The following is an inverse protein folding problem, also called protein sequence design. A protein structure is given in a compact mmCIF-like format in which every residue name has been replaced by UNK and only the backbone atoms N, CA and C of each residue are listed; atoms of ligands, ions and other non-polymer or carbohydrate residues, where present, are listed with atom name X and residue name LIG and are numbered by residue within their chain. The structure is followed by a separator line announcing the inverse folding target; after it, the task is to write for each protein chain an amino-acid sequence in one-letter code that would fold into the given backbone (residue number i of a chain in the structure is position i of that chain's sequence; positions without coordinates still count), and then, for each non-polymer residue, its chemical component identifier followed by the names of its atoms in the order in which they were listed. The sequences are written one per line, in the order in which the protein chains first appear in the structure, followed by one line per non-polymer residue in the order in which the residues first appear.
data_IF_598819186880
#
_entry.id   IF_598819186880
#
_cell.length_a   1.000
_cell.length_b   1.000
_cell.length_c   1.000
_cell.angle_alpha   90.00
_cell.angle_beta   90.00
_cell.angle_gamma   90.00
#
_symmetry.space_group_name_H-M   'P 1'
#
loop_
_entity.id
_entity.type
_entity.pdbx_description
1 polymer ?
#
# COMPACT_ATOMS: atom_id res chain seq x y z
N UNK A 1 23.27 -13.17 14.13
CA UNK A 1 23.84 -12.59 13.53
C UNK A 1 23.69 -12.19 11.98
N UNK A 2 22.53 -11.76 11.65
CA UNK A 2 22.34 -12.10 10.26
C UNK A 2 21.57 -10.59 9.55
N UNK A 3 22.12 -10.13 9.83
CA UNK A 3 22.14 -8.52 9.22
C UNK A 3 23.56 -8.61 7.56
N UNK A 4 23.40 -9.39 6.59
CA UNK A 4 24.19 -9.66 5.47
C UNK A 4 23.94 -10.16 4.17
N UNK A 5 22.52 -9.58 3.61
CA UNK A 5 22.96 -10.02 2.16
C UNK A 5 21.93 -8.97 1.34
N UNK A 6 23.08 -8.62 0.61
CA UNK A 6 22.72 -6.74 -0.34
C UNK A 6 21.33 -7.47 -1.23
N UNK A 7 21.24 -8.40 -1.70
CA UNK A 7 20.11 -9.25 -2.79
C UNK A 7 19.14 -9.57 -2.38
N UNK A 8 18.75 -9.39 -1.62
CA UNK A 8 16.91 -9.60 -0.78
C UNK A 8 16.38 -8.23 -0.97
N UNK A 9 17.06 -7.20 -1.07
CA UNK A 9 16.06 -5.83 -1.89
C UNK A 9 15.39 -6.08 -3.04
N UNK A 10 15.91 -6.94 -3.77
CA UNK A 10 14.86 -7.29 -4.86
C UNK A 10 14.21 -8.10 -5.13
N UNK A 11 14.43 -9.26 -4.43
CA UNK A 11 13.60 -10.27 -3.77
C UNK A 11 11.78 -9.67 -3.11
N UNK A 12 11.62 -8.73 -2.42
CA UNK A 12 10.92 -8.38 -1.85
C UNK A 12 9.57 -8.28 -3.11
N UNK A 13 8.79 -8.86 -3.11
CA UNK A 13 7.42 -8.68 -3.94
C UNK A 13 7.08 -6.87 -3.04
N UNK A 14 6.04 -6.52 -4.23
CA UNK A 14 6.03 -5.06 -4.61
C UNK A 14 4.89 -5.06 -3.74
N UNK A 15 4.58 -3.74 -2.88
CA UNK A 15 3.13 -3.95 -2.14
C UNK A 15 1.83 -3.81 -2.84
N UNK A 16 1.27 -4.47 -2.98
CA UNK A 16 -0.24 -3.87 -4.11
C UNK A 16 -0.81 -2.73 -2.92
N UNK A 17 -1.16 -1.76 -3.45
CA UNK A 17 -2.09 -0.53 -3.57
C UNK A 17 -2.82 0.06 -4.35
N UNK A 18 -4.07 -0.52 -4.09
CA UNK A 18 -5.68 0.00 -4.36
C UNK A 18 -5.38 1.50 -4.61
N UNK A 19 -5.60 2.06 -5.92
CA UNK A 19 -5.49 3.23 -6.21
C UNK A 19 -6.98 3.29 -6.45
N UNK A 20 -7.64 4.47 -6.01
CA UNK A 20 -9.51 4.76 -6.02
C UNK A 20 -8.86 6.49 -6.08
N UNK A 21 -10.26 6.69 -7.03
CA UNK A 21 -10.13 7.94 -7.49
C UNK A 21 -11.76 8.05 -7.05
N UNK A 22 -11.09 9.74 -5.72
CA UNK A 22 -12.69 10.58 -5.92
C UNK A 22 -13.64 10.85 -6.19
N UNK A 23 -14.61 11.20 -5.77
CA UNK A 23 -15.75 11.83 -7.03
C UNK A 23 -15.11 13.00 -7.55
N UNK A 24 -14.48 14.63 -6.99
CA UNK A 24 -14.67 14.61 -7.27
C UNK A 24 -12.95 14.95 -7.63
N UNK A 25 -12.31 13.75 -8.03
CA UNK A 25 -11.35 13.44 -8.44
C UNK A 25 -9.94 13.51 -7.96
N UNK A 26 -10.04 13.51 -6.14
CA UNK A 26 -9.17 12.89 -5.68
C UNK A 26 -8.24 11.59 -5.52
N UNK A 27 -7.06 11.34 -5.06
CA UNK A 27 -5.96 10.47 -5.38
C UNK A 27 -6.12 9.28 -4.46
N UNK A 28 -6.70 8.32 -3.75
CA UNK A 28 -6.81 7.74 -2.66
C UNK A 28 -5.62 6.41 -2.83
N UNK A 29 -5.27 5.93 -2.08
CA UNK A 29 -4.10 5.27 -1.66
C UNK A 29 -4.53 4.00 -0.75
N UNK A 30 -5.08 2.82 -0.84
CA UNK A 30 -4.97 1.77 0.48
C UNK A 30 -4.23 0.66 -0.16
N UNK A 31 -3.63 0.10 1.28
CA UNK A 31 -2.77 -0.64 1.44
C UNK A 31 -3.24 -1.85 2.03
N UNK A 32 -3.44 -3.39 1.60
CA UNK A 32 -4.71 -4.03 2.38
C UNK A 32 -3.46 -5.31 3.27
N UNK A 33 -2.29 -4.78 2.87
CA UNK A 33 -1.22 -5.92 3.50
C UNK A 33 0.82 -5.09 3.13
N UNK A 34 0.93 -5.83 4.09
CA UNK A 34 2.69 -5.23 4.13
C UNK A 34 3.26 -4.40 5.20
N UNK A 35 2.32 -5.05 6.36
CA UNK A 35 2.87 -4.11 7.39
C UNK A 35 3.94 -4.59 7.84
N UNK A 36 4.98 -5.63 7.72
CA UNK A 36 6.45 -5.66 8.04
C UNK A 36 6.82 -5.18 7.24
N UNK A 37 6.52 -4.48 5.62
CA UNK A 37 7.83 -4.12 4.98
C UNK A 37 7.29 -2.55 5.09
N UNK A 38 5.99 -2.02 5.51
CA UNK A 38 6.29 -0.95 5.40
C UNK A 38 6.98 -0.60 7.26
N UNK A 39 6.49 -1.08 7.92
CA UNK A 39 7.45 -1.08 9.23
C UNK A 39 8.82 -0.80 8.98
N UNK A 40 9.75 -2.11 8.29
CA UNK A 40 10.87 -1.94 7.48
C UNK A 40 11.35 -0.69 7.29
N UNK A 41 10.91 -0.45 6.03
CA UNK A 41 10.54 1.07 5.46
C UNK A 41 10.82 2.30 6.35
N UNK A 42 10.02 1.90 6.62
CA UNK A 42 9.66 3.69 8.12
C UNK A 42 11.47 3.59 8.70
N UNK A 43 11.86 2.26 9.59
CA UNK A 43 12.66 2.50 10.72
C UNK A 43 13.86 2.30 9.71
N UNK A 44 13.73 2.08 8.68
CA UNK A 44 15.31 2.26 7.47
C UNK A 44 14.82 4.13 6.79
N UNK A 45 13.95 4.58 7.62
CA UNK A 45 13.77 6.13 6.90
C UNK A 45 13.98 6.26 5.67
N UNK A 46 12.97 5.66 4.93
CA UNK A 46 13.11 5.47 3.54
C UNK A 46 11.85 5.81 3.25
N UNK A 47 11.56 7.26 2.26
CA UNK A 47 10.44 8.11 1.81
C UNK A 47 9.54 7.78 0.98
N UNK A 48 10.01 5.89 0.52
CA UNK A 48 9.17 5.86 -0.81
C UNK A 48 9.81 3.97 -0.73
N UNK A 49 8.10 3.20 -1.13
CA UNK A 49 8.18 1.95 -0.88
C UNK A 49 8.06 1.72 -2.28
N UNK A 50 8.50 0.34 -3.12
CA UNK A 50 8.27 -0.31 -4.17
C UNK A 50 6.48 -0.63 -4.24
N UNK A 51 5.53 0.02 -4.71
CA UNK A 51 4.01 -1.09 -4.98
C UNK A 51 3.76 -0.76 -6.26
N UNK A 52 2.74 -1.84 -6.40
CA UNK A 52 2.05 -2.05 -7.35
C UNK A 52 0.56 -1.11 -7.53
N UNK A 53 0.62 0.04 -7.93
CA UNK A 53 -0.84 0.72 -8.36
C UNK A 53 -1.71 -0.24 -8.87
N UNK A 54 -2.72 -0.36 -8.39
CA UNK A 54 -4.27 -1.25 -8.62
C UNK A 54 -5.35 -0.08 -8.59
N UNK A 55 -5.56 -0.01 -10.30
CA UNK A 55 -6.52 0.90 -9.90
C UNK A 55 -8.15 0.40 -10.29
N UNK A 56 -8.48 0.85 -8.88
CA UNK A 56 -9.90 0.23 -8.73
C UNK A 56 -11.08 1.35 -8.12
N UNK A 57 -12.35 0.95 -7.93
CA UNK A 57 -13.31 2.18 -7.81
C UNK A 57 -13.55 1.98 -6.21
N UNK A 58 -14.34 2.88 -5.77
CA UNK A 58 -14.77 2.64 -4.33
C UNK A 58 -15.08 1.90 -3.57
N UNK A 59 -16.17 1.08 -4.63
CA UNK A 59 -16.90 -0.39 -4.15
C UNK A 59 -16.12 -1.42 -3.94
N UNK A 60 -14.88 -0.92 -4.42
CA UNK A 60 -13.72 -2.56 -4.38
C UNK A 60 -13.10 -2.28 -3.06
N UNK A 61 -13.55 -1.28 -2.18
CA UNK A 61 -13.54 -1.15 -1.00
C UNK A 61 -14.34 -1.70 0.41
N UNK A 62 -15.45 -1.64 -0.30
CA UNK A 62 -16.49 -2.25 0.72
C UNK A 62 -16.42 -3.69 1.57
N UNK A 63 -15.44 -4.48 0.45
CA UNK A 63 -15.38 -6.20 1.51
C UNK A 63 -14.41 -6.06 2.45
N UNK A 64 -13.86 -4.95 1.81
CA UNK A 64 -12.53 -4.83 3.44
C UNK A 64 -12.52 -3.20 4.37
N UNK A 65 -13.47 -2.60 4.16
CA UNK A 65 -14.04 -1.45 5.39
C UNK A 65 -15.28 -1.82 5.52
N UNK A 66 -16.05 -1.96 4.81
CA UNK A 66 -17.95 -2.59 5.67
C UNK A 66 -18.08 -1.16 6.04
N UNK A 67 -19.26 -1.32 6.95
CA UNK A 67 -19.76 -0.06 6.99
C UNK A 67 -18.48 0.82 7.81
N UNK A 68 -17.04 0.91 8.12
CA UNK A 68 -16.45 2.10 7.76
C UNK A 68 -15.87 2.34 6.43
N UNK A 69 -16.60 2.41 5.41
CA UNK A 69 -16.33 3.29 3.93
C UNK A 69 -16.56 4.75 4.40
N UNK A 70 -15.16 5.27 4.21
CA UNK A 70 -15.18 7.07 3.98
C UNK A 70 -15.77 7.24 2.91
N UNK A 71 -16.41 8.28 2.61
CA UNK A 71 -16.70 9.28 1.70
C UNK A 71 -16.00 9.98 1.47
N UNK A 72 -15.57 9.10 0.10
CA UNK A 72 -14.49 9.94 -0.75
C UNK A 72 -14.99 10.72 -1.63
N UNK A 73 -14.41 12.01 -0.90
CA UNK A 73 -14.63 12.96 -1.80
C UNK A 73 -14.08 13.22 -2.77
#
# INVERSE_FOLDING_TARGET
SDMKNPNTKDQVAPVDILWIKGRDGGNYYYAFGGNHRFEAHYRLGLATIRAKLIRSVPASLLPYLGGSMPDLK
#
